data_IF_020542599813
#
_entry.id   IF_020542599813
#
_cell.length_a   1.000
_cell.length_b   1.000
_cell.length_c   1.000
_cell.angle_alpha   90.00
_cell.angle_beta   90.00
_cell.angle_gamma   90.00
#
_symmetry.space_group_name_H-M   'P 1'
#
loop_
_entity.id
_entity.type
_entity.pdbx_description
1 polymer ?
#
# COMPACT_ATOMS: atom_id res chain seq x y z
N UNK A 1 -64.22 75.33 -14.61
CA UNK A 1 -62.61 76.15 -14.52
C UNK A 1 -62.00 74.97 -14.66
N UNK A 2 -60.71 75.72 -15.45
CA UNK A 2 -58.95 75.31 -15.97
C UNK A 2 -58.88 73.81 -15.55
N UNK A 3 -58.27 72.88 -16.34
CA UNK A 3 -57.18 73.14 -17.19
C UNK A 3 -56.61 71.66 -16.68
N UNK A 4 -56.25 70.99 -17.49
CA UNK A 4 -54.95 70.66 -18.42
C UNK A 4 -53.58 70.72 -17.88
N UNK A 5 -52.98 69.70 -18.16
CA UNK A 5 -51.78 69.97 -18.82
C UNK A 5 -50.80 68.27 -18.47
N UNK A 6 -49.76 67.38 -19.03
CA UNK A 6 -49.90 67.40 -20.28
C UNK A 6 -48.99 65.80 -20.54
N UNK A 7 -49.63 64.85 -21.40
CA UNK A 7 -48.55 64.30 -21.94
C UNK A 7 -47.27 63.49 -21.99
N UNK A 8 -47.43 62.08 -21.98
CA UNK A 8 -46.59 61.61 -23.12
C UNK A 8 -46.49 60.12 -22.86
N UNK A 9 -47.01 59.01 -23.73
CA UNK A 9 -46.90 57.94 -24.41
C UNK A 9 -45.43 57.90 -24.39
N UNK A 10 -44.83 56.46 -24.29
CA UNK A 10 -44.22 55.74 -25.30
C UNK A 10 -43.92 54.11 -23.92
N UNK A 11 -44.43 53.29 -25.31
CA UNK A 11 -43.63 51.51 -24.91
C UNK A 11 -42.15 51.39 -24.52
N UNK A 12 -42.09 50.84 -23.26
CA UNK A 12 -40.64 49.58 -23.46
C UNK A 12 -41.57 48.65 -22.94
N UNK A 13 -41.51 47.37 -24.17
CA UNK A 13 -41.02 46.23 -24.64
C UNK A 13 -40.64 45.48 -22.81
N UNK A 14 -41.43 44.27 -22.74
CA UNK A 14 -40.76 42.77 -21.97
C UNK A 14 -39.43 42.39 -22.27
N UNK A 15 -38.21 43.04 -21.31
CA UNK A 15 -37.19 42.84 -21.81
C UNK A 15 -36.96 41.35 -20.40
N UNK A 16 -37.20 40.18 -20.96
CA UNK A 16 -37.46 39.09 -20.20
C UNK A 16 -35.44 39.18 -19.76
N UNK A 17 -35.45 39.43 -18.60
CA UNK A 17 -34.14 39.53 -18.19
C UNK A 17 -33.52 37.96 -17.56
N UNK A 18 -33.04 37.09 -19.33
CA UNK A 18 -32.40 36.14 -19.35
C UNK A 18 -31.21 36.66 -18.20
N UNK A 19 -31.34 36.22 -16.90
CA UNK A 19 -30.20 35.82 -16.16
C UNK A 19 -29.93 34.14 -16.73
N UNK A 20 -29.25 34.39 -17.92
CA UNK A 20 -28.35 33.10 -17.82
C UNK A 20 -27.21 33.22 -16.89
N UNK A 21 -27.48 31.94 -16.20
CA UNK A 21 -26.77 31.05 -15.72
C UNK A 21 -25.78 30.69 -16.36
N UNK A 22 -24.41 31.70 -16.32
CA UNK A 22 -23.42 31.04 -16.77
C UNK A 22 -23.35 29.54 -16.38
N UNK A 23 -23.59 28.22 -16.68
CA UNK A 23 -22.94 27.16 -16.74
C UNK A 23 -21.65 27.23 -17.15
N UNK A 24 -20.78 27.44 -16.02
CA UNK A 24 -19.65 26.84 -16.25
C UNK A 24 -19.60 25.21 -16.54
N UNK A 25 -19.22 25.33 -17.69
CA UNK A 25 -18.84 24.00 -18.14
C UNK A 25 -17.79 23.39 -17.19
N UNK A 26 -17.94 22.14 -16.48
CA UNK A 26 -17.05 21.52 -15.51
C UNK A 26 -15.77 22.04 -16.57
N UNK A 27 -14.94 22.14 -15.20
CA UNK A 27 -13.38 22.00 -16.27
C UNK A 27 -13.29 20.33 -16.39
N UNK A 28 -12.07 19.68 -17.08
CA UNK A 28 -11.97 18.57 -17.03
C UNK A 28 -11.71 18.20 -15.66
N UNK A 29 -10.37 18.84 -15.44
CA UNK A 29 -10.57 18.57 -14.00
C UNK A 29 -11.83 18.26 -12.59
N UNK A 30 -12.39 18.71 -13.05
CA UNK A 30 -13.67 18.83 -11.48
C UNK A 30 -14.55 17.38 -12.12
N UNK A 31 -14.25 17.15 -13.21
CA UNK A 31 -15.18 15.56 -13.78
C UNK A 31 -13.54 14.39 -13.43
N UNK A 32 -12.56 14.64 -12.96
CA UNK A 32 -11.62 13.65 -12.61
C UNK A 32 -11.57 13.73 -11.50
N UNK A 33 -11.87 14.54 -10.35
CA UNK A 33 -11.82 14.39 -8.91
C UNK A 33 -12.42 13.17 -8.44
N UNK A 34 -12.19 12.11 -8.66
CA UNK A 34 -13.26 10.94 -7.72
C UNK A 34 -13.21 11.69 -5.80
N UNK A 35 -14.48 11.84 -5.71
CA UNK A 35 -14.56 12.30 -4.39
C UNK A 35 -14.56 10.88 -3.91
N UNK A 36 -13.92 10.62 -3.05
CA UNK A 36 -13.70 9.50 -1.98
C UNK A 36 -14.70 9.43 -0.62
N UNK A 37 -15.68 9.31 -0.51
CA UNK A 37 -16.29 9.41 0.49
C UNK A 37 -16.12 8.30 1.56
N UNK A 38 -14.91 8.23 2.23
CA UNK A 38 -14.61 6.97 2.81
C UNK A 38 -15.45 6.83 4.56
N UNK A 39 -16.87 7.99 4.91
CA UNK A 39 -17.55 7.62 5.89
C UNK A 39 -18.38 6.61 5.40
N UNK A 40 -18.92 6.15 4.58
CA UNK A 40 -19.81 5.61 3.97
C UNK A 40 -19.71 3.83 5.06
N UNK A 41 -18.64 3.73 5.46
CA UNK A 41 -18.40 1.80 6.06
C UNK A 41 -17.85 2.52 7.60
N UNK A 42 -18.05 3.84 8.25
CA UNK A 42 -18.02 4.32 9.18
C UNK A 42 -18.45 3.38 10.40
N UNK A 43 -17.81 3.00 11.28
CA UNK A 43 -18.53 2.08 12.43
C UNK A 43 -18.11 3.05 13.65
N UNK A 44 -19.30 3.53 14.43
CA UNK A 44 -19.01 4.18 15.74
C UNK A 44 -19.06 3.77 16.55
N UNK A 45 -17.68 3.20 17.15
CA UNK A 45 -17.91 2.23 18.55
C UNK A 45 -17.13 2.87 19.69
N UNK A 46 -18.47 3.52 20.44
CA UNK A 46 -18.37 4.64 21.73
C UNK A 46 -18.44 3.94 23.20
N UNK A 47 -19.31 2.38 23.23
CA UNK A 47 -19.58 1.91 24.34
C UNK A 47 -18.68 2.25 25.47
N UNK A 48 -16.57 1.62 25.06
CA UNK A 48 -15.78 1.99 25.78
C UNK A 48 -15.06 3.16 26.01
N UNK A 49 -15.77 4.10 25.37
CA UNK A 49 -14.87 5.35 25.09
C UNK A 49 -15.00 5.90 26.38
N UNK A 50 -13.81 6.10 27.19
CA UNK A 50 -13.49 7.30 28.21
C UNK A 50 -14.09 8.97 27.71
N UNK A 51 -15.23 9.50 28.92
CA UNK A 51 -15.76 10.19 28.08
C UNK A 51 -15.22 11.61 27.64
N UNK A 52 -13.61 12.00 28.08
CA UNK A 52 -13.27 13.27 27.82
C UNK A 52 -12.22 13.17 26.56
N UNK A 53 -12.40 11.60 25.92
CA UNK A 53 -12.13 11.21 24.65
C UNK A 53 -13.10 11.37 23.70
N UNK A 54 -14.54 11.26 24.09
CA UNK A 54 -15.83 10.52 22.77
C UNK A 54 -15.82 11.32 21.69
N UNK A 55 -15.66 12.69 21.88
CA UNK A 55 -15.83 13.49 20.73
C UNK A 55 -14.64 12.90 19.70
N UNK A 56 -13.09 13.27 20.40
CA UNK A 56 -12.18 12.85 19.56
C UNK A 56 -12.38 11.63 18.81
N UNK A 57 -13.05 10.29 19.57
CA UNK A 57 -12.99 9.28 18.79
C UNK A 57 -13.82 9.01 17.98
N UNK A 58 -15.35 10.34 17.84
CA UNK A 58 -16.01 10.14 17.13
C UNK A 58 -15.59 10.91 15.93
N UNK A 59 -14.95 11.86 15.47
CA UNK A 59 -14.43 12.75 14.67
C UNK A 59 -13.47 11.65 13.92
N UNK A 60 -12.61 11.04 14.94
CA UNK A 60 -11.64 10.14 13.73
C UNK A 60 -12.54 9.26 13.17
N UNK A 61 -13.36 8.73 14.14
CA UNK A 61 -14.73 7.41 13.31
C UNK A 61 -15.32 7.83 11.87
N UNK A 62 -15.30 8.91 11.91
CA UNK A 62 -16.72 9.60 11.40
C UNK A 62 -15.40 9.92 9.56
N UNK A 63 -14.67 10.21 9.89
CA UNK A 63 -13.40 10.41 8.62
C UNK A 63 -13.19 9.08 8.11
N UNK A 64 -12.79 7.94 9.15
CA UNK A 64 -12.70 6.74 8.92
C UNK A 64 -11.46 6.22 7.77
N UNK A 65 -10.62 7.42 7.61
CA UNK A 65 -9.62 7.13 6.97
C UNK A 65 -8.21 6.98 8.10
N UNK A 66 -6.99 6.78 7.94
CA UNK A 66 -5.40 6.89 8.58
C UNK A 66 -4.87 7.63 7.57
N UNK A 67 -4.86 8.96 8.36
CA UNK A 67 -4.17 10.07 7.63
C UNK A 67 -2.38 10.17 8.40
N UNK A 68 -1.69 10.10 7.63
CA UNK A 68 -0.05 10.86 8.28
C UNK A 68 -0.32 12.71 8.26
N UNK A 69 0.68 12.79 8.85
CA UNK A 69 1.61 14.23 9.05
C UNK A 69 1.44 14.95 7.90
N UNK A 70 1.71 13.90 6.66
CA UNK A 70 2.11 15.06 5.00
C UNK A 70 0.42 14.84 4.55
N UNK A 71 0.09 16.04 4.05
CA UNK A 71 -1.14 16.65 2.82
C UNK A 71 -0.51 16.21 1.87
N UNK A 72 -1.88 16.37 0.44
CA UNK A 72 -1.53 16.22 -0.60
C UNK A 72 -0.87 17.61 -1.67
N UNK A 73 -0.47 17.46 -2.29
CA UNK A 73 0.30 18.28 -3.07
C UNK A 73 -0.61 19.83 -3.28
N UNK A 74 -0.04 20.84 -2.75
CA UNK A 74 -0.65 22.31 -2.45
C UNK A 74 -1.62 22.33 -1.41
N UNK A 75 -1.59 20.84 -0.83
CA UNK A 75 -2.43 21.68 0.80
C UNK A 75 -1.79 22.36 1.61
N UNK A 76 -2.34 23.39 2.12
CA UNK A 76 -1.57 23.94 3.07
C UNK A 76 -2.08 23.64 4.62
N UNK A 77 -2.10 22.54 5.06
CA UNK A 77 -2.25 22.32 6.53
C UNK A 77 -1.89 20.88 6.50
N UNK A 78 -2.11 20.33 8.12
CA UNK A 78 -2.17 19.13 8.32
C UNK A 78 -3.42 18.13 8.32
N UNK A 79 -3.49 16.92 7.64
CA UNK A 79 -4.46 16.46 7.39
C UNK A 79 -5.45 16.61 8.58
N UNK A 80 -7.08 16.39 8.62
CA UNK A 80 -7.78 16.43 9.72
C UNK A 80 -7.60 15.19 10.47
N UNK A 81 -7.57 14.16 10.31
CA UNK A 81 -7.41 12.74 11.27
C UNK A 81 -6.51 12.56 11.68
N UNK A 82 -5.41 13.33 10.90
CA UNK A 82 -3.96 13.16 11.56
C UNK A 82 -3.99 14.43 13.23
N UNK A 83 -4.86 15.69 12.85
CA UNK A 83 -5.00 16.85 13.82
C UNK A 83 -5.76 16.00 14.57
N UNK A 84 -6.30 15.30 15.03
CA UNK A 84 -7.47 14.24 15.71
C UNK A 84 -6.96 13.00 16.57
N UNK A 85 -5.66 12.41 15.64
CA UNK A 85 -5.19 11.83 16.47
C UNK A 85 -4.12 12.48 17.09
N UNK A 86 -3.46 14.12 16.59
CA UNK A 86 -2.68 14.57 18.37
C UNK A 86 -3.24 14.70 19.33
N UNK A 87 -4.55 14.96 19.31
CA UNK A 87 -5.56 15.40 20.21
C UNK A 87 -5.44 14.71 21.06
N UNK A 88 -6.13 12.95 19.94
CA UNK A 88 -6.22 11.86 20.75
C UNK A 88 -4.43 11.45 21.96
N UNK A 89 -3.42 11.70 20.96
CA UNK A 89 -2.06 11.20 21.77
C UNK A 89 -2.24 12.31 22.98
N UNK A 90 -2.31 13.50 22.94
CA UNK A 90 -2.27 14.55 23.45
C UNK A 90 -3.06 14.10 25.33
N UNK A 91 -4.31 13.75 25.16
CA UNK A 91 -5.11 13.67 26.31
C UNK A 91 -5.16 11.97 26.83
N UNK A 92 -5.04 10.95 26.24
CA UNK A 92 -4.97 9.38 26.64
C UNK A 92 -4.07 9.59 27.24
N UNK A 93 -4.43 8.64 28.70
CA UNK A 93 -2.67 7.65 29.00
C UNK A 93 -2.41 6.59 28.64
N UNK A 94 -1.77 5.99 28.52
CA UNK A 94 -1.12 4.64 27.85
C UNK A 94 -2.23 3.42 28.21
N UNK A 95 -3.09 3.54 29.13
CA UNK A 95 -4.02 2.53 29.15
C UNK A 95 -5.38 2.54 28.87
N UNK A 96 -5.75 3.97 28.25
CA UNK A 96 -6.63 4.80 27.58
C UNK A 96 -6.28 3.81 26.16
N UNK A 97 -5.37 3.96 25.48
CA UNK A 97 -4.54 4.12 24.68
C UNK A 97 -4.71 2.47 24.15
N UNK A 98 -4.57 2.12 25.20
CA UNK A 98 -4.69 0.38 25.62
C UNK A 98 -5.66 0.17 25.00
N UNK A 99 -6.49 0.23 25.88
CA UNK A 99 -8.04 -0.02 25.50
C UNK A 99 -8.69 0.26 24.69
N UNK A 100 -8.84 1.53 23.83
CA UNK A 100 -9.19 1.76 22.19
C UNK A 100 -8.43 0.76 21.89
N UNK A 101 -7.24 0.39 21.37
CA UNK A 101 -6.70 -0.42 20.58
C UNK A 101 -7.82 -2.13 20.20
N UNK A 102 -8.96 -1.91 21.38
CA UNK A 102 -9.67 -2.69 21.07
C UNK A 102 -11.08 -1.94 20.45
N UNK A 103 -11.39 -0.89 19.86
CA UNK A 103 -12.36 -0.10 19.28
C UNK A 103 -12.99 -1.15 18.04
N UNK A 104 -13.77 -1.44 17.97
CA UNK A 104 -14.26 -1.62 16.29
C UNK A 104 -13.91 -0.93 15.19
N UNK A 105 -13.88 0.52 15.11
CA UNK A 105 -13.15 0.73 14.46
C UNK A 105 -11.62 0.90 14.29
N UNK A 106 -11.13 0.25 13.22
CA UNK A 106 -9.71 -0.46 12.69
C UNK A 106 -8.77 1.29 12.49
N UNK A 107 -9.49 2.39 12.15
CA UNK A 107 -8.52 3.72 12.33
C UNK A 107 -8.60 4.15 13.58
N UNK A 108 -9.60 3.79 14.41
CA UNK A 108 -9.74 4.30 15.46
C UNK A 108 -8.17 3.51 16.27
N UNK A 109 -8.69 2.02 16.35
CA UNK A 109 -7.71 1.37 16.71
C UNK A 109 -6.02 1.62 16.45
N UNK A 110 -6.24 2.03 15.28
CA UNK A 110 -4.87 1.92 14.83
C UNK A 110 -3.88 3.05 15.28
N UNK A 111 -4.60 4.17 15.44
CA UNK A 111 -4.11 5.57 15.72
C UNK A 111 -3.81 5.10 16.71
N UNK A 112 -4.97 4.87 18.41
CA UNK A 112 -4.27 4.35 19.45
C UNK A 112 -3.13 3.18 19.59
N UNK A 113 -2.84 2.52 19.00
CA UNK A 113 -1.72 2.09 19.00
C UNK A 113 -0.10 2.84 18.32
N UNK A 114 -0.33 3.23 17.44
CA UNK A 114 0.62 4.18 16.75
C UNK A 114 0.85 4.79 18.16
N UNK A 115 0.04 6.01 18.63
CA UNK A 115 0.22 6.87 19.90
C UNK A 115 1.14 5.88 21.44
N UNK A 116 0.73 4.20 21.45
CA UNK A 116 1.03 3.75 22.07
C UNK A 116 2.28 3.71 21.99
N UNK A 117 3.19 3.28 20.73
CA UNK A 117 4.23 2.87 20.43
C UNK A 117 5.01 4.49 20.55
N UNK A 118 4.66 5.42 20.19
CA UNK A 118 5.44 6.66 20.72
C UNK A 118 5.53 7.16 22.05
N UNK A 119 4.39 6.58 22.53
CA UNK A 119 4.87 6.77 24.20
C UNK A 119 6.16 5.65 25.08
N UNK A 120 5.59 4.56 24.64
CA UNK A 120 6.67 3.38 25.40
C UNK A 120 6.78 2.09 24.41
N UNK A 121 7.81 1.74 23.47
CA UNK A 121 8.67 0.90 23.29
C UNK A 121 7.85 -0.44 23.75
N UNK A 122 7.86 -0.46 25.02
CA UNK A 122 7.71 -2.17 25.01
C UNK A 122 5.80 -2.75 24.95
N UNK A 123 5.21 -1.75 24.37
CA UNK A 123 3.98 -1.92 23.40
C UNK A 123 4.22 -2.45 22.23
N UNK A 124 5.17 -2.18 21.11
CA UNK A 124 5.54 -2.59 20.11
C UNK A 124 5.25 -3.83 19.39
N UNK A 125 5.75 -5.30 19.99
CA UNK A 125 4.83 -6.83 19.20
C UNK A 125 3.82 -6.75 20.23
N UNK A 126 3.30 -6.92 21.58
CA UNK A 126 2.10 -6.96 21.82
C UNK A 126 1.21 -6.65 20.81
N UNK A 127 1.01 -5.22 20.86
CA UNK A 127 0.08 -4.49 19.99
C UNK A 127 0.02 -4.53 18.67
N UNK A 128 0.91 -5.21 18.00
CA UNK A 128 1.76 -4.81 16.59
C UNK A 128 0.36 -6.81 16.29
N UNK A 129 1.02 -7.22 17.32
CA UNK A 129 0.25 -8.75 17.17
C UNK A 129 -1.44 -8.77 16.89
N UNK A 130 -1.58 -7.90 18.03
CA UNK A 130 -3.11 -7.65 18.14
C UNK A 130 -3.55 -6.69 17.15
N UNK A 131 -3.46 -6.17 16.53
CA UNK A 131 -3.53 -5.29 15.03
C UNK A 131 -3.35 -5.97 13.95
N UNK A 132 -2.74 -6.77 14.13
CA UNK A 132 -2.14 -7.76 13.05
C UNK A 132 -3.17 -8.53 12.91
N UNK A 133 -3.67 -9.51 13.53
CA UNK A 133 -4.96 -10.52 13.94
C UNK A 133 -6.63 -9.55 13.62
N UNK A 134 -6.28 -8.32 13.39
CA UNK A 134 -7.60 -7.95 13.11
C UNK A 134 -7.95 -7.90 11.05
N UNK A 135 -9.30 -8.70 10.61
CA UNK A 135 -9.59 -8.78 9.60
C UNK A 135 -9.93 -7.70 8.71
N UNK A 136 -9.77 -7.54 7.54
CA UNK A 136 -10.20 -6.56 6.57
C UNK A 136 -9.03 -5.26 6.06
N UNK A 137 -9.24 -4.18 5.54
CA UNK A 137 -9.09 -3.29 4.93
C UNK A 137 -9.29 -1.88 5.83
N UNK A 138 -8.20 -1.15 5.84
CA UNK A 138 -8.59 0.30 5.46
C UNK A 138 -7.65 1.30 5.11
N UNK A 139 -8.49 2.63 5.09
CA UNK A 139 -8.18 3.45 3.70
C UNK A 139 -7.08 4.13 4.97
N UNK A 140 -6.18 4.40 4.43
CA UNK A 140 -4.60 5.38 4.58
C UNK A 140 -4.18 6.08 3.51
N UNK A 141 -3.88 7.31 3.66
CA UNK A 141 -3.96 8.46 3.16
C UNK A 141 -2.03 9.00 3.50
N UNK A 142 -1.42 9.10 2.79
CA UNK A 142 0.34 9.49 3.24
C UNK A 142 0.52 10.46 1.67
N UNK A 143 0.50 11.66 2.37
CA UNK A 143 0.15 12.71 1.06
C UNK A 143 -0.63 12.04 -0.19
N UNK A 144 -0.25 12.25 -1.29
CA UNK A 144 -0.89 11.65 -2.26
C UNK A 144 -1.08 10.50 -2.54
N UNK A 145 -0.59 9.80 -1.53
CA UNK A 145 -0.41 8.54 -1.88
C UNK A 145 -1.86 7.80 -1.24
N UNK A 146 -2.63 7.24 -1.63
CA UNK A 146 -4.02 6.02 -1.19
C UNK A 146 -3.24 5.23 -1.17
N UNK A 147 -4.28 4.53 -0.30
CA UNK A 147 -4.61 2.67 -0.62
C UNK A 147 -4.83 1.93 0.62
N UNK A 148 -5.60 0.71 -0.08
CA UNK A 148 -6.32 -0.35 1.46
C UNK A 148 -5.35 -1.34 1.54
N UNK A 149 -5.16 -0.87 2.62
CA UNK A 149 -4.17 -2.00 3.53
C UNK A 149 -4.76 -2.28 4.63
N UNK A 150 -3.97 -3.61 4.88
CA UNK A 150 -4.26 -3.93 6.38
C UNK A 150 -3.79 -2.90 7.42
N UNK A 151 -4.75 -3.30 9.16
CA UNK A 151 -4.27 -2.29 9.87
C UNK A 151 -3.23 -2.34 10.62
N UNK A 152 -2.49 -3.60 10.38
CA UNK A 152 -1.48 -3.51 10.76
C UNK A 152 -0.19 -2.73 9.98
N UNK A 153 -0.45 -2.48 8.65
CA UNK A 153 0.69 -1.81 7.91
C UNK A 153 1.42 -0.26 8.59
N UNK A 154 0.20 0.40 8.96
CA UNK A 154 0.75 1.67 9.58
C UNK A 154 1.86 1.54 10.79
N UNK A 155 1.60 0.56 11.54
CA UNK A 155 2.28 0.33 12.70
C UNK A 155 3.54 -0.24 12.25
N UNK A 156 3.85 -1.13 11.32
CA UNK A 156 5.25 -1.45 10.72
C UNK A 156 6.27 -0.71 10.10
N UNK A 157 5.55 0.44 9.14
CA UNK A 157 6.24 1.52 8.91
C UNK A 157 6.44 2.72 9.56
N UNK A 158 5.49 2.99 10.74
CA UNK A 158 6.17 3.78 12.00
C UNK A 158 7.22 2.92 12.68
N UNK A 159 7.61 1.87 13.21
CA UNK A 159 8.27 1.67 13.67
C UNK A 159 9.54 1.11 13.26
N UNK A 160 9.20 0.80 12.00
CA UNK A 160 10.55 0.06 10.70
C UNK A 160 11.24 2.15 10.87
N UNK A 161 10.57 2.98 10.40
CA UNK A 161 11.08 4.57 10.00
C UNK A 161 11.86 4.80 11.22
N UNK A 162 11.44 4.49 12.57
CA UNK A 162 11.91 4.69 13.68
C UNK A 162 13.74 4.54 14.11
N UNK A 163 13.52 2.92 13.30
CA UNK A 163 14.92 2.64 13.69
C UNK A 163 16.20 2.91 12.53
N UNK A 164 17.07 3.10 12.91
CA UNK A 164 18.25 3.73 11.94
C UNK A 164 18.61 2.46 10.81
N UNK A 165 19.12 2.73 9.82
CA UNK A 165 19.50 1.83 9.24
C UNK A 165 20.77 0.81 9.82
N UNK A 166 21.72 0.86 10.81
CA UNK A 166 22.14 -0.01 11.31
C UNK A 166 21.94 -0.86 12.22
N UNK A 167 20.26 -0.54 12.60
CA UNK A 167 19.44 -0.84 13.38
C UNK A 167 18.54 -2.39 12.75
N UNK A 168 18.05 -2.32 11.92
CA UNK A 168 17.08 -2.96 10.99
C UNK A 168 17.23 -4.33 10.85
N UNK A 169 18.40 -5.06 10.83
CA UNK A 169 18.97 -5.84 11.32
C UNK A 169 19.39 -6.85 12.15
N UNK A 170 19.29 -6.39 13.39
CA UNK A 170 19.47 -6.40 14.80
C UNK A 170 18.78 -6.57 15.98
N UNK A 171 17.95 -5.10 15.49
CA UNK A 171 16.49 -5.32 16.40
C UNK A 171 15.67 -6.30 16.66
N UNK A 172 15.04 -6.85 17.71
CA UNK A 172 14.56 -7.78 18.27
C UNK A 172 13.30 -7.47 17.77
N UNK A 173 12.56 -6.38 18.52
CA UNK A 173 11.09 -6.47 18.12
C UNK A 173 10.57 -6.39 16.36
N UNK A 174 11.54 -5.47 15.71
CA UNK A 174 11.28 -6.05 14.49
C UNK A 174 11.72 -7.09 13.29
N UNK A 175 12.88 -8.15 14.21
CA UNK A 175 12.29 -9.59 13.88
C UNK A 175 11.20 -10.23 14.02
N UNK A 176 10.77 -9.93 15.64
CA UNK A 176 9.30 -10.66 16.07
C UNK A 176 8.12 -9.99 14.52
N UNK A 177 8.08 -8.82 14.50
CA UNK A 177 7.20 -7.91 13.79
C UNK A 177 7.36 -9.04 11.74
N UNK A 178 8.05 -8.67 11.60
CA UNK A 178 9.12 -9.56 10.21
C UNK A 178 8.52 -11.28 10.23
N UNK A 179 8.51 -11.62 11.31
CA UNK A 179 8.22 -13.01 11.61
C UNK A 179 6.51 -13.38 11.58
N UNK A 180 5.98 -12.38 12.13
CA UNK A 180 4.41 -12.41 11.86
C UNK A 180 4.09 -12.13 10.82
N UNK A 181 4.62 -11.24 9.79
CA UNK A 181 4.24 -10.66 8.61
C UNK A 181 4.42 -12.13 7.44
N UNK A 182 5.57 -12.84 7.88
CA UNK A 182 5.59 -13.73 6.73
C UNK A 182 4.66 -14.76 7.21
N UNK A 183 3.27 -14.82 7.85
CA UNK A 183 2.03 -15.79 8.01
C UNK A 183 1.34 -15.14 7.76
N UNK A 184 0.67 -13.79 7.04
CA UNK A 184 0.37 -12.84 6.67
C UNK A 184 0.21 -13.42 5.53
N UNK A 185 -1.49 -14.06 4.64
CA UNK A 185 -1.31 -14.26 3.24
C UNK A 185 -1.87 -13.13 2.31
N UNK A 186 -2.05 -12.03 3.47
CA UNK A 186 -2.80 -10.38 2.94
C UNK A 186 -2.05 -9.53 3.30
N UNK A 187 -0.46 -9.78 3.42
CA UNK A 187 0.08 -8.49 3.90
C UNK A 187 0.53 -8.11 2.37
N UNK A 188 0.64 -6.12 2.49
CA UNK A 188 1.08 -6.15 1.14
C UNK A 188 2.38 -6.72 0.57
N UNK A 189 2.52 -6.65 -0.42
CA UNK A 189 4.09 -6.89 -1.34
C UNK A 189 4.71 -6.06 -0.70
N UNK A 190 5.02 -4.55 -0.33
CA UNK A 190 5.65 -3.52 0.25
C UNK A 190 6.11 -4.04 1.72
N UNK A 191 5.12 -4.69 3.02
CA UNK A 191 5.77 -4.82 3.98
C UNK A 191 6.63 -6.73 3.60
N UNK A 192 5.95 -7.40 3.01
CA UNK A 192 6.27 -8.71 2.84
C UNK A 192 7.88 -8.83 2.00
N UNK A 193 8.09 -8.24 1.05
CA UNK A 193 9.39 -7.43 0.40
C UNK A 193 10.07 -6.58 1.82
N UNK A 194 9.92 -5.70 2.24
CA UNK A 194 10.60 -5.51 3.57
C UNK A 194 11.27 -6.41 4.68
N UNK A 195 10.22 -7.32 4.94
CA UNK A 195 10.57 -8.46 6.22
C UNK A 195 11.25 -9.56 5.68
N UNK A 196 11.04 -9.53 4.00
CA UNK A 196 12.48 -10.69 3.97
C UNK A 196 13.49 -10.12 3.74
N UNK A 197 13.56 -8.85 3.12
CA UNK A 197 15.12 -8.14 2.76
C UNK A 197 16.17 -8.24 3.83
N UNK A 198 15.94 -8.23 4.87
CA UNK A 198 16.62 -7.91 6.48
C UNK A 198 17.28 -8.67 7.34
N UNK A 199 16.70 -10.22 6.73
CA UNK A 199 17.08 -11.25 7.66
C UNK A 199 17.33 -12.43 6.74
N UNK A 200 18.21 -13.62 7.04
CA UNK A 200 17.42 -15.02 7.26
C UNK A 200 16.45 -15.81 7.90
N UNK A 201 15.97 -16.22 7.86
CA UNK A 201 14.88 -17.14 8.65
C UNK A 201 15.46 -18.39 8.97
N UNK A 202 15.01 -18.67 10.06
CA UNK A 202 14.84 -20.27 10.57
C UNK A 202 14.23 -20.96 9.95
N UNK A 203 14.60 -22.59 10.41
CA UNK A 203 14.01 -23.78 8.85
C UNK A 203 12.13 -23.88 8.97
N UNK A 204 11.16 -23.60 10.35
CA UNK A 204 10.27 -23.44 10.15
C UNK A 204 9.79 -22.17 9.40
N UNK A 205 9.72 -20.63 9.28
CA UNK A 205 9.59 -19.85 8.67
C UNK A 205 9.91 -20.13 7.55
N UNK A 206 10.96 -20.57 7.12
CA UNK A 206 11.91 -21.04 5.48
C UNK A 206 10.40 -21.62 5.04
N UNK A 207 9.58 -22.78 5.30
CA UNK A 207 8.59 -23.76 5.32
C UNK A 207 7.06 -22.70 4.77
N UNK A 208 6.94 -22.14 5.32
CA UNK A 208 6.08 -20.98 5.16
C UNK A 208 6.34 -19.85 4.08
N UNK A 209 7.96 -19.85 3.84
CA UNK A 209 8.03 -18.70 2.78
C UNK A 209 7.98 -19.52 1.89
N UNK A 210 8.22 -20.79 1.56
CA UNK A 210 7.75 -21.43 0.71
C UNK A 210 6.89 -21.54 0.14
N UNK A 211 5.81 -21.87 0.82
CA UNK A 211 4.48 -21.73 0.87
C UNK A 211 3.75 -20.51 -0.01
N UNK A 212 4.48 -19.07 0.92
CA UNK A 212 4.22 -18.22 -0.01
C UNK A 212 4.55 -17.97 -1.24
N UNK A 213 5.88 -18.48 -1.99
CA UNK A 213 5.92 -18.83 -2.93
C UNK A 213 5.75 -19.36 -4.30
N UNK A 214 5.12 -20.39 -3.61
CA UNK A 214 4.69 -21.51 -4.48
C UNK A 214 3.37 -22.23 -4.25
N UNK A 215 2.59 -21.80 -3.17
CA UNK A 215 1.12 -21.90 -3.40
C UNK A 215 0.49 -20.17 -3.51
N UNK A 216 0.91 -19.28 -2.85
CA UNK A 216 0.31 -18.04 -3.00
C UNK A 216 1.38 -16.84 -3.89
N UNK A 217 1.77 -18.22 -4.66
CA UNK A 217 2.71 -17.10 -5.92
C UNK A 217 3.06 -15.68 -5.46
N UNK A 218 3.65 -15.17 -4.43
CA UNK A 218 4.38 -14.14 -3.71
C UNK A 218 5.44 -14.23 -4.26
N UNK A 219 5.92 -13.09 -4.98
CA UNK A 219 7.13 -12.54 -5.66
C UNK A 219 8.31 -12.24 -4.61
N UNK A 220 7.64 -11.70 -3.83
CA UNK A 220 8.90 -11.52 -2.72
C UNK A 220 9.36 -12.56 -2.28
N UNK A 221 9.01 -13.68 -1.71
CA UNK A 221 8.59 -14.93 -1.18
C UNK A 221 9.85 -16.06 -2.21
N UNK A 222 9.40 -15.70 -3.73
CA UNK A 222 10.61 -16.65 -4.80
C UNK A 222 11.83 -15.62 -4.74
N UNK A 223 12.04 -14.42 -4.48
CA UNK A 223 12.82 -13.93 -5.00
C UNK A 223 14.25 -14.37 -3.40
N UNK A 224 13.32 -14.15 -2.17
CA UNK A 224 13.81 -15.04 -1.03
C UNK A 224 14.82 -16.08 -1.08
N UNK A 225 13.88 -17.03 -1.32
CA UNK A 225 14.02 -18.38 -2.07
C UNK A 225 15.76 -18.20 -2.79
N UNK A 226 15.17 -18.17 -4.07
CA UNK A 226 16.38 -17.47 -4.78
C UNK A 226 17.68 -17.01 -4.17
N UNK A 227 17.38 -15.72 -3.39
CA UNK A 227 18.57 -15.51 -2.83
C UNK A 227 19.44 -16.10 -1.82
N UNK A 228 19.12 -16.96 -0.92
CA UNK A 228 19.41 -17.52 0.31
C UNK A 228 18.71 -19.07 0.54
N UNK A 229 18.52 -19.89 -0.78
CA UNK A 229 18.31 -20.92 -0.96
C UNK A 229 18.16 -21.97 -1.69
N UNK A 230 18.80 -20.95 -2.95
CA UNK A 230 18.83 -21.30 -4.46
C UNK A 230 18.82 -22.51 -4.42
N UNK A 231 19.77 -23.07 -4.10
CA UNK A 231 20.14 -24.97 -3.97
C UNK A 231 19.26 -25.75 -3.71
N UNK A 232 18.64 -25.23 -2.62
CA UNK A 232 17.19 -26.19 -2.24
C UNK A 232 15.77 -26.03 -3.17
N UNK A 233 15.81 -25.22 -3.46
CA UNK A 233 14.32 -25.12 -4.35
C UNK A 233 14.62 -24.72 -5.47
N UNK A 234 15.83 -24.99 -6.00
CA UNK A 234 16.30 -24.78 -7.58
C UNK A 234 14.85 -25.49 -8.78
N UNK A 235 14.46 -26.18 -8.68
CA UNK A 235 13.18 -26.77 -9.51
C UNK A 235 12.17 -25.98 -9.30
N UNK A 236 11.49 -25.89 -7.80
CA UNK A 236 10.43 -25.23 -7.72
C UNK A 236 10.70 -23.52 -8.28
N UNK A 237 11.46 -22.88 -7.85
CA UNK A 237 12.21 -21.17 -8.70
C UNK A 237 12.03 -21.24 -9.70
N UNK A 238 13.06 -22.36 -10.91
CA UNK A 238 12.84 -21.97 -11.65
C UNK A 238 11.36 -22.08 -12.55
N UNK A 239 10.57 -23.21 -12.12
CA UNK A 239 9.36 -23.24 -12.52
C UNK A 239 8.46 -22.51 -12.63
N UNK A 240 8.84 -21.44 -11.01
CA UNK A 240 7.82 -20.32 -10.80
C UNK A 240 8.42 -19.52 -11.67
N UNK A 241 9.40 -18.98 -12.15
CA UNK A 241 10.01 -18.12 -12.98
C UNK A 241 9.90 -18.02 -14.58
N UNK A 242 9.82 -19.26 -14.92
CA UNK A 242 8.47 -19.78 -16.09
C UNK A 242 7.42 -19.05 -16.63
N UNK A 243 6.69 -19.50 -15.07
CA UNK A 243 5.30 -19.02 -15.05
C UNK A 243 5.08 -16.91 -15.05
N UNK A 244 5.98 -16.87 -14.13
CA UNK A 244 5.84 -14.98 -14.35
C UNK A 244 6.70 -14.60 -15.36
N UNK A 245 7.47 -15.15 -16.40
CA UNK A 245 8.14 -14.59 -17.94
C UNK A 245 6.94 -14.82 -18.68
N UNK A 246 6.11 -15.75 -18.41
CA UNK A 246 5.04 -15.86 -19.48
C UNK A 246 3.45 -15.16 -18.87
N UNK A 247 3.49 -15.15 -17.69
CA UNK A 247 2.36 -14.22 -17.64
C UNK A 247 2.48 -12.40 -18.49
N UNK A 248 1.16 -12.42 -19.19
CA UNK A 248 1.19 -11.01 -19.46
C UNK A 248 1.05 -10.02 -19.03
N UNK A 249 0.35 -10.42 -17.72
CA UNK A 249 -0.04 -8.95 -16.89
C UNK A 249 1.37 -8.79 -16.16
N UNK A 250 2.24 -9.05 -16.35
CA UNK A 250 3.31 -8.70 -15.64
C UNK A 250 4.50 -7.81 -16.78
N UNK A 251 5.00 -6.31 -15.98
CA UNK A 251 5.32 -5.31 -16.90
C UNK A 251 6.98 -5.86 -17.49
N UNK A 252 7.36 -5.92 -18.24
CA UNK A 252 8.54 -6.25 -19.23
C UNK A 252 9.53 -5.58 -18.57
N UNK A 253 9.85 -4.97 -17.82
CA UNK A 253 10.88 -5.06 -16.69
C UNK A 253 11.40 -5.97 -15.72
N UNK A 254 10.28 -6.20 -15.18
CA UNK A 254 10.14 -6.90 -14.20
C UNK A 254 10.56 -8.82 -14.86
N UNK A 255 9.79 -8.52 -16.10
CA UNK A 255 10.09 -10.18 -16.58
C UNK A 255 11.20 -10.16 -17.22
N UNK A 256 11.95 -8.99 -17.44
CA UNK A 256 13.69 -9.02 -17.75
C UNK A 256 14.56 -9.44 -16.46
N UNK A 257 14.04 -9.07 -15.64
CA UNK A 257 14.66 -9.49 -14.10
C UNK A 257 14.58 -10.89 -13.75
N UNK A 258 13.20 -11.74 -14.17
CA UNK A 258 13.02 -12.74 -13.31
C UNK A 258 13.76 -13.97 -15.46
N UNK A 259 14.07 -13.26 -15.91
CA UNK A 259 14.39 -13.60 -17.16
C UNK A 259 15.91 -13.94 -17.00
N UNK A 260 16.92 -13.06 -16.25
CA UNK A 260 18.12 -12.89 -15.83
C UNK A 260 18.23 -14.34 -14.92
N UNK A 261 17.03 -14.13 -14.02
CA UNK A 261 17.01 -14.55 -12.57
C UNK A 261 17.13 -16.28 -13.13
N UNK A 262 16.53 -16.50 -14.05
CA UNK A 262 16.42 -18.21 -14.72
C UNK A 262 17.34 -18.58 -15.33
N UNK A 263 18.11 -17.37 -16.15
CA UNK A 263 19.14 -17.93 -16.89
C UNK A 263 20.17 -17.96 -15.89
N UNK A 264 20.45 -17.41 -14.87
CA UNK A 264 21.32 -17.69 -13.96
C UNK A 264 21.41 -19.29 -13.40
N UNK A 265 20.61 -19.85 -13.33
CA UNK A 265 20.36 -21.70 -13.14
C UNK A 265 21.28 -22.49 -14.02
N UNK A 266 21.57 -21.83 -15.42
CA UNK A 266 22.33 -22.56 -16.21
C UNK A 266 21.77 -23.84 -16.28
N UNK A 267 20.42 -24.52 -16.06
CA UNK A 267 19.96 -25.67 -16.84
C UNK A 267 19.17 -25.57 -17.79
N UNK A 268 20.38 -26.51 -18.60
CA UNK A 268 19.81 -26.77 -20.27
C UNK A 268 18.61 -27.29 -20.19
N UNK A 269 17.92 -27.91 -19.70
CA UNK A 269 16.56 -28.27 -19.60
C UNK A 269 15.60 -27.35 -20.08
N UNK A 270 15.85 -26.09 -19.49
CA UNK A 270 15.08 -24.97 -19.67
C UNK A 270 15.04 -24.17 -21.25
N UNK A 271 15.83 -24.30 -22.04
CA UNK A 271 16.72 -24.42 -23.38
C UNK A 271 15.03 -24.26 -24.13
N UNK A 272 14.21 -25.09 -24.57
CA UNK A 272 13.15 -24.96 -25.31
C UNK A 272 12.24 -23.82 -25.13
N UNK A 273 11.90 -23.72 -23.63
CA UNK A 273 11.38 -22.58 -22.97
C UNK A 273 11.52 -21.23 -23.32
N UNK A 274 12.83 -20.92 -22.85
CA UNK A 274 13.43 -19.60 -23.01
C UNK A 274 13.76 -19.46 -24.47
N UNK A 275 13.82 -20.31 -25.11
CA UNK A 275 13.79 -19.84 -26.90
C UNK A 275 12.57 -19.57 -27.47
N UNK A 276 11.25 -19.98 -26.70
CA UNK A 276 10.28 -20.21 -27.56
C UNK A 276 9.43 -18.43 -26.65
N UNK A 277 10.06 -18.24 -25.14
CA UNK A 277 9.80 -17.07 -24.86
C UNK A 277 10.75 -15.62 -25.58
N UNK A 278 11.97 -16.05 -25.87
CA UNK A 278 12.65 -14.89 -26.75
C UNK A 278 12.56 -14.77 -27.95
N UNK A 279 12.08 -15.50 -28.75
CA UNK A 279 11.54 -15.76 -30.08
C UNK A 279 10.03 -14.74 -30.34
N UNK A 280 9.62 -14.52 -29.34
CA UNK A 280 8.44 -13.74 -29.08
C UNK A 280 8.55 -12.20 -29.04
N UNK A 281 10.11 -12.08 -27.99
CA UNK A 281 9.41 -10.23 -27.50
C UNK A 281 11.51 -10.51 -27.81
N UNK A 282 11.36 -9.64 -29.39
CA UNK A 282 12.22 -8.99 -30.25
C UNK A 282 13.41 -7.81 -29.04
N UNK A 283 12.81 -7.43 -28.22
CA UNK A 283 13.62 -6.12 -27.43
C UNK A 283 15.03 -7.39 -26.31
N UNK A 284 14.32 -7.88 -26.25
CA UNK A 284 15.14 -8.84 -25.50
C UNK A 284 16.75 -9.45 -26.24
N UNK A 285 16.36 -9.61 -27.68
CA UNK A 285 17.40 -10.25 -28.80
C UNK A 285 18.51 -9.18 -28.72
N UNK A 286 18.19 -8.36 -28.34
CA UNK A 286 19.18 -6.97 -28.48
C UNK A 286 19.80 -6.56 -27.32
N UNK A 287 19.31 -6.54 -25.94
CA UNK A 287 19.90 -6.93 -24.92
C UNK A 287 21.00 -7.98 -24.23
N UNK A 288 22.49 -6.91 -24.45
CA UNK A 288 24.03 -7.60 -24.37
C UNK A 288 24.17 -8.92 -23.21
N UNK A 289 23.05 -8.29 -21.70
CA UNK A 289 23.37 -9.15 -20.82
C UNK A 289 22.53 -10.17 -21.02
N UNK A 290 21.50 -10.35 -21.30
CA UNK A 290 20.73 -11.31 -22.06
C UNK A 290 21.38 -12.45 -22.91
N UNK A 291 21.83 -12.43 -23.65
CA UNK A 291 22.95 -12.35 -24.92
C UNK A 291 23.76 -13.39 -24.37
N UNK A 292 25.21 -12.54 -23.23
CA UNK A 292 25.89 -13.38 -22.57
C UNK A 292 25.34 -14.60 -22.13
N UNK A 293 24.01 -14.28 -21.42
CA UNK A 293 23.36 -15.43 -20.40
C UNK A 293 23.18 -16.67 -20.81
N UNK A 294 22.20 -16.03 -22.38
CA UNK A 294 21.64 -17.61 -23.60
C UNK A 294 22.59 -18.15 -23.57
N UNK A 295 23.92 -18.00 -24.33
CA UNK A 295 24.88 -18.15 -24.75
C UNK A 295 25.65 -19.45 -23.57
N UNK A 296 25.77 -19.32 -22.27
CA UNK A 296 25.75 -19.98 -20.98
C UNK A 296 25.19 -20.86 -20.99
N UNK A 297 23.63 -20.69 -21.22
CA UNK A 297 22.92 -21.84 -21.44
C UNK A 297 22.76 -22.37 -22.65
N UNK A 298 23.70 -22.75 -23.78
CA UNK A 298 23.90 -23.01 -25.00
C UNK A 298 22.73 -22.65 -25.82
N UNK A 299 22.49 -21.37 -25.70
CA UNK A 299 21.48 -20.70 -26.53
C UNK A 299 22.06 -19.81 -27.32
N UNK A 300 21.89 -19.99 -28.61
CA UNK A 300 23.10 -18.90 -29.64
C UNK A 300 22.13 -18.68 -30.25
N UNK A 301 22.92 -17.13 -31.29
CA UNK A 301 21.97 -16.30 -31.94
C UNK A 301 21.49 -17.26 -33.20
N UNK A 302 21.78 -17.70 -33.80
CA UNK A 302 21.02 -18.50 -34.94
C UNK A 302 19.97 -19.81 -34.26
N UNK A 303 19.54 -19.87 -33.16
CA UNK A 303 18.38 -20.53 -32.41
C UNK A 303 16.90 -19.85 -32.33
N UNK A 304 17.33 -17.97 -32.51
CA UNK A 304 16.34 -17.55 -32.46
C UNK A 304 16.44 -16.38 -33.04
N UNK A 305 17.00 -16.32 -34.12
CA UNK A 305 17.01 -15.28 -35.52
C UNK A 305 15.77 -15.95 -36.34
#
# INVERSE_FOLDING_TARGET
MKLSEIFCTVFIVFLISCHRKEEKQPVISDLLIEDFDFAKDAVFDTLNVPCHLKEIIKDISSLNVYETEQGEKGETGTPANFKNFQKLYNKASEQELLSLTNNKNSVVAVYAAIGLLEKNNKYTVPVFQKIFNRKGTMHIKNGCLQSDDGPAEPLYWKYYNHLKPEQLTSDQDLKQLDSMIVFLPGASELIFTTALRNRTYSAGLKKQIAKQAFENHRTPALLYLNSWHKKEYSDQVQQELIRLIENDSVYADHKREYLLILLSFNNKENKKTLLNYIKKNSLLKEDRQIRMQLENNGIFSEDFN
#
